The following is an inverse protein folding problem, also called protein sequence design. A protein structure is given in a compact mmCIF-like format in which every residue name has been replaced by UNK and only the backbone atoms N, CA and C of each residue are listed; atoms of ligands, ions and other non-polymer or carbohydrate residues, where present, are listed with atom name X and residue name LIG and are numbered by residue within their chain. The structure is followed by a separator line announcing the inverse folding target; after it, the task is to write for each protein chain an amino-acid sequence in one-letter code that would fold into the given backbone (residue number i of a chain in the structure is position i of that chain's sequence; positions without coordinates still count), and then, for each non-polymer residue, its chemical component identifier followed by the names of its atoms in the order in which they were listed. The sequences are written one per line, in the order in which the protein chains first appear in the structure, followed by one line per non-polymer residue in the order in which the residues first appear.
data_IF_467688389635
#
_entry.id   IF_467688389635
#
_cell.length_a   1.000
_cell.length_b   1.000
_cell.length_c   1.000
_cell.angle_alpha   90.00
_cell.angle_beta   90.00
_cell.angle_gamma   90.00
#
_symmetry.space_group_name_H-M   'P 1'
#
loop_
_entity.id
_entity.type
_entity.pdbx_description
1 polymer ?
#
# COMPACT_ATOMS: atom_id res chain seq x y z
N UNK A 1 -42.45 4.47 -10.97
CA UNK A 1 -41.11 5.35 -11.74
C UNK A 1 -40.08 4.68 -12.17
N UNK A 2 -39.70 5.18 -13.21
CA UNK A 2 -38.30 4.10 -13.66
C UNK A 2 -37.35 5.72 -13.77
N UNK A 3 -36.06 5.54 -13.14
CA UNK A 3 -35.42 7.24 -13.13
C UNK A 3 -34.60 7.20 -14.82
N UNK A 4 -35.20 8.09 -15.21
CA UNK A 4 -34.70 8.68 -16.41
C UNK A 4 -33.28 8.59 -16.56
N UNK A 5 -32.86 7.53 -17.71
CA UNK A 5 -31.46 7.18 -17.89
C UNK A 5 -30.64 8.87 -18.46
N UNK A 6 -31.60 9.77 -18.79
CA UNK A 6 -30.66 10.99 -18.81
C UNK A 6 -30.13 11.67 -17.28
N UNK A 7 -30.68 11.24 -16.58
CA UNK A 7 -29.90 12.03 -15.07
C UNK A 7 -28.74 11.01 -14.84
N UNK A 8 -28.56 9.58 -15.46
CA UNK A 8 -26.64 9.29 -15.46
C UNK A 8 -25.86 9.78 -16.53
N UNK A 9 -26.63 11.06 -17.42
CA UNK A 9 -25.58 11.61 -18.31
C UNK A 9 -25.15 13.22 -17.71
N UNK A 10 -25.42 13.49 -16.37
CA UNK A 10 -25.01 14.85 -15.75
C UNK A 10 -24.26 14.70 -14.87
N UNK A 11 -23.83 13.50 -14.17
CA UNK A 11 -22.32 13.51 -13.99
C UNK A 11 -21.22 13.82 -14.73
N UNK A 12 -20.62 15.03 -14.36
CA UNK A 12 -19.29 15.71 -14.81
C UNK A 12 -18.58 14.51 -15.10
N UNK A 13 -18.61 14.15 -16.18
CA UNK A 13 -17.47 13.33 -16.96
C UNK A 13 -15.89 13.30 -16.15
N UNK A 14 -15.58 12.98 -15.34
CA UNK A 14 -14.65 13.26 -14.34
C UNK A 14 -13.56 12.16 -15.27
N UNK A 15 -12.80 12.63 -16.02
CA UNK A 15 -11.49 12.10 -16.91
C UNK A 15 -11.25 11.18 -15.91
N UNK A 16 -11.05 9.68 -16.46
CA UNK A 16 -10.59 8.08 -16.15
C UNK A 16 -9.23 8.70 -15.72
N UNK A 17 -8.62 7.91 -14.44
CA UNK A 17 -7.28 7.87 -13.93
C UNK A 17 -6.34 7.39 -15.34
N UNK A 18 -5.61 7.78 -15.73
CA UNK A 18 -5.06 7.35 -16.82
C UNK A 18 -4.19 5.70 -17.13
N UNK A 19 -4.06 5.41 -15.20
CA UNK A 19 -4.04 4.05 -15.20
C UNK A 19 -4.87 2.52 -15.74
N UNK A 20 -6.54 3.47 -15.30
CA UNK A 20 -7.22 2.49 -15.86
C UNK A 20 -7.82 2.97 -17.37
N UNK A 21 -7.50 3.92 -18.01
CA UNK A 21 -7.97 3.96 -19.30
C UNK A 21 -6.51 3.45 -20.10
N UNK A 22 -5.99 3.36 -19.44
CA UNK A 22 -4.44 2.04 -20.19
C UNK A 22 -4.56 0.60 -19.81
N UNK A 23 -5.06 -0.03 -18.98
CA UNK A 23 -5.49 -1.02 -18.38
C UNK A 23 -5.79 -1.95 -19.27
N UNK A 24 -7.26 -1.61 -19.48
CA UNK A 24 -8.50 -2.33 -20.25
C UNK A 24 -8.06 -2.51 -21.45
N UNK A 25 -7.53 -1.25 -21.91
CA UNK A 25 -7.32 -1.60 -23.93
C UNK A 25 -5.95 -2.60 -23.96
N UNK A 26 -4.87 -2.40 -22.97
CA UNK A 26 -4.24 -3.30 -22.95
C UNK A 26 -3.84 -4.91 -22.61
N UNK A 27 -5.02 -5.18 -21.70
CA UNK A 27 -5.43 -6.25 -21.47
C UNK A 27 -6.04 -7.30 -22.67
N UNK A 28 -6.80 -6.46 -23.75
CA UNK A 28 -7.87 -6.68 -24.80
C UNK A 28 -6.96 -7.03 -26.49
N UNK A 29 -5.50 -6.06 -25.86
CA UNK A 29 -4.83 -6.18 -26.92
C UNK A 29 -4.29 -7.47 -26.73
N UNK A 30 -3.70 -8.06 -25.52
CA UNK A 30 -2.94 -9.00 -25.26
C UNK A 30 -4.22 -10.36 -24.94
N UNK A 31 -5.48 -10.02 -25.54
CA UNK A 31 -5.99 -11.33 -25.33
C UNK A 31 -6.73 -11.70 -24.10
N UNK A 32 -6.31 -11.38 -23.27
CA UNK A 32 -6.63 -11.54 -21.77
C UNK A 32 -8.23 -12.03 -21.84
N UNK A 33 -8.25 -12.92 -20.88
CA UNK A 33 -9.96 -12.94 -20.83
C UNK A 33 -10.00 -13.04 -19.18
N UNK A 34 -10.74 -11.85 -18.78
CA UNK A 34 -11.19 -10.78 -17.49
C UNK A 34 -12.09 -10.44 -17.33
N UNK A 35 -13.06 -10.05 -16.45
CA UNK A 35 -14.28 -9.25 -15.86
C UNK A 35 -13.99 -8.81 -14.98
N UNK A 36 -14.53 -7.53 -14.41
CA UNK A 36 -15.17 -7.28 -13.25
C UNK A 36 -16.36 -7.87 -12.78
N UNK A 37 -15.97 -8.85 -11.79
CA UNK A 37 -17.33 -9.56 -11.36
C UNK A 37 -17.87 -9.26 -10.39
N UNK A 38 -17.67 -8.16 -9.65
CA UNK A 38 -18.84 -7.38 -8.45
C UNK A 38 -18.20 -5.92 -8.76
N UNK A 39 -19.17 -5.17 -7.96
CA UNK A 39 -19.32 -3.52 -7.45
C UNK A 39 -19.34 -2.72 -9.08
N UNK A 40 -19.19 -3.38 -10.27
CA UNK A 40 -19.02 -2.57 -11.49
C UNK A 40 -19.45 -0.83 -11.81
N UNK A 41 -21.23 -0.90 -11.43
CA UNK A 41 -21.79 -0.24 -11.05
C UNK A 41 -21.34 0.80 -9.97
N UNK A 42 -20.24 0.93 -9.45
CA UNK A 42 -19.98 1.81 -8.13
C UNK A 42 -18.76 2.48 -8.70
N UNK A 43 -18.99 2.92 -9.72
CA UNK A 43 -17.67 3.51 -10.78
C UNK A 43 -17.51 4.90 -10.05
N UNK A 44 -17.93 5.51 -9.29
CA UNK A 44 -17.38 6.89 -8.88
C UNK A 44 -16.50 6.71 -7.82
N UNK A 45 -16.59 5.45 -7.17
CA UNK A 45 -15.86 5.29 -5.50
C UNK A 45 -14.44 4.41 -6.35
N UNK A 46 -14.52 3.28 -6.92
CA UNK A 46 -13.82 2.67 -7.34
C UNK A 46 -12.48 3.73 -8.13
N UNK A 47 -12.64 4.22 -9.27
CA UNK A 47 -11.95 5.48 -10.18
C UNK A 47 -11.34 6.54 -8.93
N UNK A 48 -11.87 6.61 -8.11
CA UNK A 48 -11.29 8.27 -6.97
C UNK A 48 -10.07 7.11 -6.24
N UNK A 49 -9.91 5.58 -5.98
CA UNK A 49 -9.44 4.89 -5.11
C UNK A 49 -9.79 4.83 -3.57
N UNK A 50 -11.33 5.11 -3.77
CA UNK A 50 -11.39 4.90 -2.72
C UNK A 50 -12.42 3.06 -1.92
N UNK A 51 -12.85 2.63 -3.24
CA UNK A 51 -12.93 1.14 -3.94
C UNK A 51 -12.01 0.07 -4.27
N UNK A 52 -11.59 -1.05 -3.38
CA UNK A 52 -11.31 -1.73 -4.46
C UNK A 52 -11.89 -2.13 -6.26
N UNK A 53 -11.14 -2.45 -7.02
CA UNK A 53 -11.62 -2.74 -8.25
C UNK A 53 -11.74 -4.43 -8.26
N UNK A 54 -12.45 -5.19 -8.46
CA UNK A 54 -12.55 -6.52 -8.27
C UNK A 54 -12.38 -7.76 -9.63
N UNK A 55 -11.87 -7.99 -10.14
CA UNK A 55 -11.15 -8.90 -11.38
C UNK A 55 -11.12 -10.14 -11.48
N UNK A 56 -12.00 -10.74 -12.12
CA UNK A 56 -11.70 -12.14 -12.25
C UNK A 56 -10.86 -11.98 -13.95
N UNK A 57 -9.89 -12.80 -13.65
CA UNK A 57 -8.70 -13.49 -14.80
C UNK A 57 -8.59 -14.87 -14.71
N UNK A 58 -8.98 -15.01 -15.68
CA UNK A 58 -8.75 -16.85 -16.12
C UNK A 58 -7.29 -17.42 -15.76
N UNK A 59 -7.57 -18.21 -15.48
CA UNK A 59 -6.04 -18.99 -14.80
C UNK A 59 -5.00 -19.48 -15.84
N UNK A 60 -5.54 -19.31 -17.15
CA UNK A 60 -4.20 -19.53 -18.21
C UNK A 60 -3.52 -18.44 -18.37
N UNK A 61 -4.55 -17.01 -18.50
CA UNK A 61 -4.00 -16.12 -18.84
C UNK A 61 -3.72 -15.16 -17.82
N UNK A 62 -3.18 -15.43 -16.48
CA UNK A 62 -2.90 -15.20 -15.40
C UNK A 62 -1.61 -14.18 -15.28
N UNK A 63 -0.67 -15.12 -15.57
CA UNK A 63 1.07 -14.73 -16.53
C UNK A 63 0.94 -13.34 -17.04
N UNK A 64 0.19 -13.59 -18.03
CA UNK A 64 0.16 -12.21 -18.88
C UNK A 64 -0.87 -10.80 -18.86
N UNK A 65 -1.70 -11.25 -17.59
CA UNK A 65 -2.47 -10.12 -17.16
C UNK A 65 -1.04 -9.25 -16.08
N UNK A 66 -0.55 -10.40 -14.89
CA UNK A 66 0.53 -9.81 -14.46
C UNK A 66 1.78 -9.30 -15.30
N UNK A 67 2.11 -9.55 -16.15
CA UNK A 67 3.09 -8.71 -16.78
C UNK A 67 2.48 -7.52 -17.62
N UNK A 68 1.32 -7.16 -18.06
CA UNK A 68 0.58 -6.39 -18.50
C UNK A 68 0.26 -4.91 -17.16
N UNK A 69 -0.47 -5.65 -16.14
CA UNK A 69 -0.43 -5.04 -15.00
C UNK A 69 0.77 -4.24 -14.45
N UNK A 70 2.21 -4.69 -14.58
CA UNK A 70 2.87 -4.18 -14.13
C UNK A 70 4.33 -3.40 -14.65
N UNK A 71 3.66 -3.34 -16.43
CA UNK A 71 4.34 -2.70 -17.70
C UNK A 71 3.32 -1.46 -17.25
N UNK A 72 2.02 -1.38 -17.10
CA UNK A 72 1.49 -0.19 -16.79
C UNK A 72 1.81 0.69 -15.75
N UNK A 73 1.99 -0.11 -14.28
CA UNK A 73 2.58 0.50 -13.36
C UNK A 73 1.85 0.02 -12.25
N UNK A 74 0.98 -0.86 -12.17
CA UNK A 74 0.87 -1.60 -10.70
C UNK A 74 1.45 -2.73 -10.28
N UNK A 75 1.56 -3.02 -8.95
CA UNK A 75 2.53 -3.41 -8.47
C UNK A 75 1.92 -4.43 -7.39
N UNK A 76 2.21 -5.51 -7.09
CA UNK A 76 1.44 -6.60 -6.74
C UNK A 76 1.93 -6.37 -5.30
N UNK A 77 1.14 -6.88 -4.38
CA UNK A 77 1.60 -6.79 -2.55
C UNK A 77 0.67 -7.95 -2.01
N UNK A 78 1.81 -8.74 -1.21
CA UNK A 78 1.54 -9.34 0.03
C UNK A 78 1.29 -9.48 1.34
N UNK A 79 0.62 -9.99 1.39
CA UNK A 79 -0.43 -9.84 3.35
C UNK A 79 0.52 -10.77 3.96
N UNK A 80 0.50 -10.76 4.99
CA UNK A 80 0.29 -11.90 6.01
C UNK A 80 -0.44 -13.16 6.05
N UNK A 81 0.55 -14.14 5.23
CA UNK A 81 -0.13 -15.50 5.27
C UNK A 81 -1.41 -15.74 5.68
N UNK A 82 -2.31 -15.32 6.91
CA UNK A 82 -3.35 -15.39 7.73
C UNK A 82 -4.19 -13.81 7.12
N UNK A 83 -3.89 -13.36 5.93
CA UNK A 83 -4.87 -12.35 5.17
C UNK A 83 -4.65 -12.46 4.05
N UNK A 84 -4.05 -13.49 3.35
CA UNK A 84 -4.41 -14.22 1.91
C UNK A 84 -5.15 -15.10 1.83
N UNK A 85 -6.18 -14.42 0.81
CA UNK A 85 -7.03 -15.71 -0.22
C UNK A 85 -6.41 -16.44 -0.99
N UNK A 86 -6.31 -17.85 -1.29
CA UNK A 86 -5.85 -18.73 -2.25
C UNK A 86 -6.62 -18.03 -3.56
N UNK A 87 -5.78 -17.88 -4.70
CA UNK A 87 -6.39 -17.44 -5.77
C UNK A 87 -6.74 -16.38 -5.93
N UNK A 88 -6.43 -15.25 -4.63
CA UNK A 88 -6.90 -14.21 -5.22
C UNK A 88 -5.65 -12.76 -4.40
N UNK A 89 -4.86 -12.04 -5.42
CA UNK A 89 -4.20 -11.46 -5.86
C UNK A 89 -3.99 -9.49 -5.15
N UNK A 90 -3.35 -8.62 -4.72
CA UNK A 90 -3.93 -7.35 -4.38
C UNK A 90 -2.21 -6.47 -5.60
N UNK A 91 -3.43 -5.71 -5.77
CA UNK A 91 -3.05 -5.02 -6.88
C UNK A 91 -2.80 -3.58 -6.82
N UNK A 92 -1.32 -2.73 -6.52
CA UNK A 92 -1.85 -1.02 -6.35
C UNK A 92 -1.26 -0.55 -7.58
N UNK A 93 -1.83 1.22 -7.95
CA UNK A 93 -1.23 1.70 -8.92
C UNK A 93 -1.45 3.14 -8.27
N UNK A 94 -0.09 3.73 -8.50
CA UNK A 94 -0.22 5.11 -8.36
C UNK A 94 -0.31 6.05 -9.35
N UNK A 95 -1.46 6.51 -9.01
CA UNK A 95 -1.76 7.83 -10.33
C UNK A 95 -1.24 9.06 -9.66
N UNK A 96 -0.92 10.05 -10.73
CA UNK A 96 -0.21 11.14 -10.41
C UNK A 96 -1.86 12.27 -9.56
N UNK A 97 -2.76 11.88 -10.63
CA UNK A 97 -4.15 12.97 -10.06
C UNK A 97 -4.83 12.51 -9.14
N UNK A 98 -4.29 11.06 -8.19
CA UNK A 98 -4.95 10.51 -7.47
C UNK A 98 -4.32 10.74 -5.90
N UNK A 99 -4.78 11.07 -5.09
CA UNK A 99 -4.46 11.12 -3.73
C UNK A 99 -3.84 9.83 -3.04
N UNK A 100 -5.03 8.61 -3.14
CA UNK A 100 -4.92 7.26 -3.26
C UNK A 100 -4.58 6.52 -4.28
N UNK A 101 -4.06 4.94 -3.54
CA UNK A 101 -3.65 4.06 -4.86
C UNK A 101 -4.97 3.66 -5.25
N UNK A 102 -5.03 3.11 -6.41
CA UNK A 102 -5.53 2.52 -7.40
C UNK A 102 -5.78 1.12 -6.76
N UNK A 103 -6.56 0.27 -6.25
CA UNK A 103 -6.64 -1.05 -6.06
C UNK A 103 -6.92 -1.87 -6.85
N UNK A 104 -6.84 -3.03 -6.80
CA UNK A 104 -6.76 -4.50 -7.73
C UNK A 104 -6.92 -5.50 -6.80
N UNK A 105 -8.11 -5.75 -7.01
CA UNK A 105 -8.40 -7.11 -6.12
C UNK A 105 -8.51 -8.52 -7.34
N UNK A 106 -7.40 -9.16 -7.76
CA UNK A 106 -7.24 -9.94 -8.56
C UNK A 106 -7.60 -11.74 -8.47
N UNK A 107 -8.65 -12.54 -9.33
CA UNK A 107 -9.14 -13.53 -8.60
C UNK A 107 -8.52 -14.33 -9.63
N UNK A 108 -8.19 -15.23 -9.39
CA UNK A 108 -7.71 -16.69 -10.50
C UNK A 108 -9.28 -18.05 -10.44
N UNK A 109 -10.14 -17.20 -9.14
CA UNK A 109 -11.32 -18.45 -8.60
C UNK A 109 -12.01 -17.61 -8.31
N UNK A 110 -13.49 -18.08 -7.89
CA UNK A 110 -14.63 -17.31 -7.54
C UNK A 110 -14.50 -17.56 -6.32
N UNK A 111 -14.57 -16.95 -5.08
CA UNK A 111 -14.12 -17.33 -3.79
C UNK A 111 -15.05 -16.40 -2.77
N UNK A 112 -16.06 -16.93 -2.50
CA UNK A 112 -17.24 -15.69 -1.71
C UNK A 112 -16.54 -16.52 0.05
N UNK A 113 -17.74 -15.77 0.93
CA UNK A 113 -17.66 -16.09 2.50
C UNK A 113 -17.20 -15.24 3.06
N UNK A 114 -16.60 -14.95 4.63
CA UNK A 114 -16.01 -14.79 5.41
C UNK A 114 -14.60 -15.41 5.60
N UNK A 115 -13.81 -14.66 4.96
CA UNK A 115 -11.94 -15.02 4.98
C UNK A 115 -11.85 -15.41 6.57
N UNK A 116 -11.99 -15.39 7.76
CA UNK A 116 -11.84 -15.44 8.71
C UNK A 116 -12.62 -16.54 9.71
N UNK A 117 -13.52 -17.24 8.49
CA UNK A 117 -14.14 -18.51 9.06
C UNK A 117 -14.69 -19.56 8.42
N UNK A 118 -15.04 -19.26 7.28
CA UNK A 118 -15.37 -20.04 5.92
C UNK A 118 -15.21 -19.18 4.64
N UNK A 119 -14.42 -19.59 3.84
CA UNK A 119 -14.42 -19.39 2.22
C UNK A 119 -14.92 -20.66 1.13
N UNK A 120 -16.00 -20.07 0.52
CA UNK A 120 -16.80 -20.81 -0.42
C UNK A 120 -16.19 -20.54 -2.13
N UNK A 121 -15.44 -21.60 -2.51
CA UNK A 121 -15.33 -21.72 -4.21
C UNK A 121 -16.25 -22.25 -5.31
N UNK A 122 -16.89 -20.90 -5.70
CA UNK A 122 -18.32 -21.01 -6.42
C UNK A 122 -17.47 -21.05 -7.99
N UNK A 123 -17.44 -22.50 -8.92
CA UNK A 123 -17.60 -22.86 -10.33
C UNK A 123 -18.08 -22.13 -11.20
N UNK A 124 -18.33 -20.73 -11.08
CA UNK A 124 -18.57 -20.36 -12.29
C UNK A 124 -17.79 -19.31 -12.61
N UNK A 125 -16.40 -19.33 -12.88
CA UNK A 125 -15.57 -18.86 -13.47
C UNK A 125 -15.48 -18.72 -15.05
N UNK A 126 -15.92 -19.81 -15.82
CA UNK A 126 -16.44 -19.96 -17.11
C UNK A 126 -17.55 -19.55 -17.77
N UNK A 127 -18.82 -19.50 -16.47
CA UNK A 127 -20.08 -18.50 -17.24
C UNK A 127 -19.83 -17.08 -17.36
N UNK A 128 -18.98 -16.63 -15.86
CA UNK A 128 -18.40 -15.36 -15.68
C UNK A 128 -17.55 -14.83 -16.73
N UNK A 129 -16.59 -15.56 -17.44
CA UNK A 129 -15.85 -15.38 -18.43
C UNK A 129 -16.32 -15.70 -20.08
N UNK A 130 -16.97 -16.44 -20.11
CA UNK A 130 -17.82 -16.60 -21.46
C UNK A 130 -18.66 -15.70 -21.72
N UNK A 131 -19.19 -15.09 -21.15
CA UNK A 131 -20.46 -14.12 -21.78
C UNK A 131 -20.38 -13.14 -21.12
N UNK A 132 -19.45 -11.70 -21.67
CA UNK A 132 -19.41 -10.54 -20.80
C UNK A 132 -20.15 -9.20 -21.64
N UNK A 133 -20.40 -8.46 -21.06
CA UNK A 133 -21.43 -7.49 -20.78
C UNK A 133 -20.38 -6.05 -20.81
N UNK A 134 -20.16 -5.32 -22.46
CA UNK A 134 -18.89 -4.51 -22.27
C UNK A 134 -19.40 -3.01 -21.77
N UNK A 135 -18.58 -2.44 -20.71
CA UNK A 135 -18.61 -1.46 -20.37
C UNK A 135 -17.66 -0.67 -20.51
N UNK A 136 -17.79 0.93 -20.05
CA UNK A 136 -16.82 1.89 -20.24
C UNK A 136 -15.10 1.28 -20.09
N UNK A 137 -15.00 0.76 -18.63
CA UNK A 137 -13.88 0.50 -18.25
C UNK A 137 -13.49 -0.75 -18.17
N UNK A 138 -14.24 -1.82 -17.94
CA UNK A 138 -14.08 -3.04 -17.72
C UNK A 138 -15.15 -3.35 -18.19
N UNK A 139 -15.32 -4.90 -19.14
CA UNK A 139 -16.28 -5.69 -18.79
C UNK A 139 -16.54 -6.53 -17.85
N UNK A 140 -18.15 -6.62 -17.59
CA UNK A 140 -18.69 -7.45 -16.66
C UNK A 140 -19.08 -8.46 -17.05
N UNK A 141 -19.24 -9.63 -15.76
CA UNK A 141 -20.76 -10.54 -16.08
C UNK A 141 -21.98 -10.22 -16.27
N UNK A 142 -22.76 -11.42 -17.29
CA UNK A 142 -24.26 -11.20 -17.33
C UNK A 142 -24.53 -10.71 -16.23
N UNK A 143 -25.70 -10.38 -16.01
CA UNK A 143 -26.76 -9.47 -14.68
C UNK A 143 -26.93 -11.19 -14.34
N UNK A 144 -27.15 -12.39 -14.71
CA UNK A 144 -27.48 -13.46 -13.83
C UNK A 144 -26.64 -14.19 -13.62
N UNK A 145 -25.24 -14.03 -13.67
CA UNK A 145 -24.25 -14.54 -13.16
C UNK A 145 -23.69 -13.94 -11.87
N UNK A 146 -24.26 -12.46 -12.39
CA UNK A 146 -23.32 -11.20 -11.23
C UNK A 146 -24.70 -11.65 -9.90
N UNK A 147 -26.16 -11.69 -9.94
CA UNK A 147 -27.00 -11.99 -9.34
C UNK A 147 -27.11 -13.19 -8.79
N UNK A 148 -26.32 -14.83 -9.17
CA UNK A 148 -26.26 -15.24 -8.37
C UNK A 148 -25.26 -15.49 -7.12
N UNK A 149 -23.87 -14.51 -8.09
CA UNK A 149 -22.38 -14.82 -6.98
C UNK A 149 -23.35 -13.88 -5.87
N UNK A 150 -24.02 -12.34 -5.90
CA UNK A 150 -24.23 -11.54 -5.60
C UNK A 150 -25.12 -12.34 -3.89
N UNK A 151 -26.02 -12.65 -4.37
CA UNK A 151 -27.42 -13.63 -3.58
C UNK A 151 -26.05 -14.05 -2.72
N UNK A 152 -24.95 -15.38 -3.18
CA UNK A 152 -24.65 -16.65 -2.43
C UNK A 152 -23.76 -15.04 -1.40
N UNK A 153 -22.89 -14.25 -2.06
CA UNK A 153 -21.92 -13.95 -1.25
C UNK A 153 -22.58 -12.99 -0.01
N UNK A 154 -23.62 -12.13 -0.19
CA UNK A 154 -24.64 -12.13 0.56
C UNK A 154 -25.00 -12.41 2.14
N UNK A 155 -26.08 -13.47 1.37
CA UNK A 155 -26.02 -14.47 2.44
C UNK A 155 -25.25 -15.33 3.58
N UNK A 156 -24.32 -15.13 2.81
CA UNK A 156 -22.95 -16.01 3.35
C UNK A 156 -22.11 -15.23 4.56
N UNK A 157 -22.18 -13.81 4.33
CA UNK A 157 -21.44 -12.61 4.58
C UNK A 157 -22.43 -12.25 5.85
N UNK A 158 -23.52 -11.31 5.47
CA UNK A 158 -24.42 -10.75 6.38
C UNK A 158 -24.83 -11.04 7.72
N UNK A 159 -25.32 -12.98 7.62
CA UNK A 159 -26.18 -13.08 8.44
C UNK A 159 -26.30 -12.93 10.22
N UNK A 160 -25.39 -12.39 10.42
CA UNK A 160 -24.56 -12.10 11.92
C UNK A 160 -24.34 -11.30 12.82
N UNK A 161 -23.98 -10.68 12.41
CA UNK A 161 -23.53 -9.05 13.00
C UNK A 161 -24.56 -8.01 13.22
N UNK A 162 -25.65 -8.19 13.01
CA UNK A 162 -26.23 -6.67 12.47
C UNK A 162 -27.85 -7.03 13.29
N UNK A 163 -27.76 -7.50 14.52
CA UNK A 163 -29.06 -7.42 15.40
C UNK A 163 -29.75 -6.27 15.86
N UNK A 164 -28.78 -5.12 15.74
CA UNK A 164 -28.90 -3.74 16.43
C UNK A 164 -29.05 -2.65 15.41
N UNK A 165 -30.13 -2.35 14.55
CA UNK A 165 -30.69 -1.06 13.89
C UNK A 165 -30.78 -2.05 12.09
N UNK A 166 -30.68 -0.54 11.24
CA UNK A 166 -30.52 -1.10 9.78
C UNK A 166 -29.74 -0.66 9.41
N UNK A 167 -28.63 -1.79 8.76
CA UNK A 167 -27.04 -1.47 8.73
C UNK A 167 -26.99 -0.93 7.08
N UNK A 168 -26.02 0.53 7.45
CA UNK A 168 -26.10 0.66 6.04
C UNK A 168 -25.26 0.61 4.80
N UNK A 169 -25.18 -1.15 4.84
CA UNK A 169 -24.69 -1.94 3.96
C UNK A 169 -26.21 -2.84 3.07
N UNK A 170 -27.63 -2.69 4.24
CA UNK A 170 -28.60 -3.14 3.29
C UNK A 170 -28.92 -2.51 2.69
N UNK A 171 -29.09 -0.71 3.18
CA UNK A 171 -29.48 0.00 1.45
C UNK A 171 -28.91 0.08 -0.04
N UNK A 172 -27.62 -0.06 0.25
CA UNK A 172 -26.55 -0.60 -1.04
C UNK A 172 -26.72 -1.66 -1.20
N UNK A 173 -27.21 -2.81 -0.85
CA UNK A 173 -27.58 -3.77 -1.32
C UNK A 173 -28.72 -4.29 -2.14
N UNK A 174 -29.95 -3.45 -1.23
CA UNK A 174 -31.14 -3.57 -1.97
C UNK A 174 -31.42 -2.73 -3.25
N UNK A 175 -30.06 -1.32 -3.68
CA UNK A 175 -30.17 -0.59 -4.80
C UNK A 175 -29.17 -1.79 -6.03
N UNK A 176 -28.12 -2.88 -5.41
CA UNK A 176 -27.47 -3.74 -6.08
C UNK A 176 -28.57 -4.70 -6.59
N UNK A 177 -29.28 -5.49 -5.60
CA UNK A 177 -30.28 -6.62 -6.11
C UNK A 177 -31.37 -6.24 -7.08
N UNK A 178 -31.99 -5.07 -6.33
CA UNK A 178 -32.96 -4.67 -7.27
C UNK A 178 -32.25 -4.45 -9.06
N UNK A 179 -31.08 -3.90 -9.30
CA UNK A 179 -30.49 -3.75 -10.16
C UNK A 179 -30.81 -5.20 -11.01
N UNK A 180 -29.97 -6.09 -10.41
CA UNK A 180 -29.32 -7.21 -11.15
C UNK A 180 -30.69 -8.15 -11.46
N UNK A 181 -31.61 -7.78 -10.30
CA UNK A 181 -33.20 -8.80 -10.60
C UNK A 181 -34.20 -8.03 -11.65
N UNK A 182 -33.66 -6.77 -12.45
CA UNK A 182 -34.57 -6.08 -13.52
C UNK A 182 -34.17 -6.14 -14.48
N UNK A 183 -32.44 -6.43 -14.54
CA UNK A 183 -31.62 -7.10 -16.01
C UNK A 183 -31.67 -8.45 -15.72
N UNK A 184 -31.99 -9.73 -14.81
CA UNK A 184 -31.54 -11.07 -14.82
C UNK A 184 -32.38 -11.71 -15.67
N UNK A 185 -32.33 -12.41 -16.56
CA UNK A 185 -33.11 -13.79 -16.98
C UNK A 185 -33.09 -14.73 -15.93
N UNK A 186 -34.99 -14.73 -15.49
CA UNK A 186 -35.43 -15.99 -14.53
C UNK A 186 -34.91 -17.26 -14.89
N UNK A 187 -35.27 -17.70 -16.05
CA UNK A 187 -34.79 -18.79 -16.96
C UNK A 187 -33.28 -19.30 -16.97
N UNK A 188 -32.67 -18.82 -17.41
CA UNK A 188 -31.22 -18.58 -17.70
C UNK A 188 -30.60 -18.99 -16.46
N UNK A 189 -31.14 -18.19 -15.07
CA UNK A 189 -30.63 -18.22 -13.91
C UNK A 189 -30.26 -19.58 -13.78
N UNK A 190 -31.43 -19.77 -13.61
CA UNK A 190 -31.89 -21.37 -13.20
C UNK A 190 -31.36 -22.70 -13.74
N UNK A 191 -30.65 -21.98 -15.52
CA UNK A 191 -30.15 -23.00 -15.98
C UNK A 191 -28.43 -22.89 -15.40
N UNK A 192 -28.32 -21.86 -15.07
CA UNK A 192 -27.06 -21.37 -14.77
C UNK A 192 -26.76 -22.11 -12.95
N UNK A 193 -27.08 -21.79 -12.24
CA UNK A 193 -27.59 -22.66 -11.20
C UNK A 193 -27.57 -24.11 -11.03
N UNK A 194 -28.33 -24.93 -12.07
CA UNK A 194 -28.54 -26.56 -12.06
C UNK A 194 -27.35 -26.75 -12.48
N UNK A 195 -26.24 -26.04 -13.39
CA UNK A 195 -25.55 -26.03 -14.22
C UNK A 195 -23.96 -25.96 -13.48
N UNK A 196 -23.89 -25.44 -13.11
CA UNK A 196 -22.82 -24.86 -12.05
C UNK A 196 -22.52 -24.95 -10.67
N UNK A 197 -23.66 -24.87 -9.51
CA UNK A 197 -24.04 -24.97 -8.63
C UNK A 197 -25.15 -25.94 -7.72
N UNK A 198 -25.12 -27.05 -8.86
CA UNK A 198 -26.29 -28.07 -8.41
C UNK A 198 -26.48 -27.86 -7.05
N UNK A 199 -25.90 -27.93 -6.03
CA UNK A 199 -26.30 -27.92 -4.42
C UNK A 199 -26.37 -26.45 -3.97
N UNK A 200 -26.95 -25.61 -4.44
CA UNK A 200 -27.87 -24.85 -4.36
C UNK A 200 -29.47 -24.51 -5.59
N UNK A 201 -30.26 -25.83 -4.87
CA UNK A 201 -31.41 -25.42 -6.05
C UNK A 201 -32.18 -24.22 -5.69
N UNK A 202 -33.17 -24.02 -6.53
CA UNK A 202 -34.16 -23.08 -6.47
C UNK A 202 -34.50 -22.70 -5.62
N UNK A 203 -35.46 -23.09 -4.73
CA UNK A 203 -36.06 -22.89 -3.52
C UNK A 203 -34.74 -22.41 -2.38
N UNK A 204 -33.31 -22.78 -2.13
CA UNK A 204 -32.67 -22.52 -1.41
C UNK A 204 -32.06 -20.97 -1.77
N UNK A 205 -31.87 -20.85 -3.36
CA UNK A 205 -31.24 -19.56 -3.63
C UNK A 205 -32.88 -18.78 -3.94
N UNK A 206 -34.14 -19.26 -4.11
CA UNK A 206 -35.06 -17.72 -3.46
C UNK A 206 -35.51 -17.79 -2.06
N UNK A 207 -35.11 -18.45 -1.13
CA UNK A 207 -34.90 -18.27 -0.08
C UNK A 207 -33.82 -17.28 0.66
N UNK A 208 -32.68 -17.47 -0.02
CA UNK A 208 -31.54 -17.34 0.17
C UNK A 208 -31.41 -15.39 0.17
N UNK A 209 -32.15 -15.32 -1.31
CA UNK A 209 -32.57 -13.97 -1.92
C UNK A 209 -33.73 -12.81 -1.20
N UNK A 210 -34.45 -13.81 -1.09
CA UNK A 210 -35.54 -12.85 0.37
C UNK A 210 -34.86 -12.62 1.67
N UNK A 211 -33.78 -13.99 2.10
CA UNK A 211 -33.31 -13.37 3.31
C UNK A 211 -32.66 -11.89 3.36
N UNK A 212 -32.21 -11.18 1.84
CA UNK A 212 -31.67 -9.92 1.87
C UNK A 212 -32.25 -9.36 2.02
N UNK A 213 -33.44 -9.17 1.73
CA UNK A 213 -34.86 -8.43 2.37
C UNK A 213 -34.54 -7.59 3.78
N UNK A 214 -34.20 -5.79 3.74
CA UNK A 214 -34.43 -5.19 4.88
C UNK A 214 -35.10 -5.85 5.80
N UNK A 215 -36.35 -5.81 5.63
CA UNK A 215 -37.58 -6.67 6.28
C UNK A 215 -37.51 -8.03 7.16
N UNK A 216 -36.70 -8.79 6.55
CA UNK A 216 -36.46 -10.19 6.31
C UNK A 216 -35.58 -10.27 8.37
N UNK A 217 -36.82 -10.84 9.11
CA UNK A 217 -36.04 -10.93 10.40
C UNK A 217 -34.96 -11.48 10.43
N UNK A 218 -33.62 -11.50 11.58
CA UNK A 218 -32.75 -11.55 11.59
C UNK A 218 -32.65 -13.64 11.54
N UNK A 219 -33.42 -14.07 12.23
CA UNK A 219 -34.03 -15.32 12.04
C UNK A 219 -33.91 -16.02 10.73
N UNK A 220 -34.77 -15.61 9.49
CA UNK A 220 -34.75 -16.00 8.53
C UNK A 220 -33.07 -15.93 7.37
N UNK A 221 -32.74 -14.55 7.93
CA UNK A 221 -31.35 -14.63 7.50
C UNK A 221 -30.42 -15.75 8.17
N UNK A 222 -30.40 -16.16 9.05
CA UNK A 222 -29.64 -17.09 10.05
C UNK A 222 -29.42 -18.25 9.20
N UNK A 223 -31.18 -18.70 8.91
CA UNK A 223 -31.92 -19.73 8.50
C UNK A 223 -31.31 -19.92 6.95
N UNK A 224 -31.34 -18.75 6.35
CA UNK A 224 -30.88 -19.02 4.80
C UNK A 224 -29.48 -19.35 4.91
N UNK A 225 -28.51 -18.58 5.85
CA UNK A 225 -26.98 -18.36 6.10
C UNK A 225 -26.67 -20.19 6.23
N UNK A 226 -27.26 -20.63 7.43
CA UNK A 226 -26.98 -22.09 7.36
C UNK A 226 -27.65 -23.53 7.04
N UNK A 227 -28.38 -23.04 5.96
CA UNK A 227 -28.97 -23.86 4.34
C UNK A 227 -27.74 -23.57 4.06
N UNK A 228 -27.66 -22.83 2.91
CA UNK A 228 -26.74 -22.34 2.15
C UNK A 228 -25.26 -22.79 2.53
N UNK A 229 -24.99 -22.54 3.75
CA UNK A 229 -23.17 -22.94 4.02
C UNK A 229 -23.27 -25.03 3.96
N UNK A 230 -24.51 -24.93 4.62
CA UNK A 230 -24.55 -26.67 4.96
C UNK A 230 -24.66 -27.35 2.86
N UNK A 231 -25.31 -26.51 2.18
CA UNK A 231 -24.94 -27.17 0.54
C UNK A 231 -24.34 -26.85 -0.11
N UNK A 232 -23.39 -25.81 0.40
CA UNK A 232 -22.01 -25.61 -0.08
C UNK A 232 -20.72 -25.84 0.63
N UNK A 233 -20.91 -26.94 1.79
CA UNK A 233 -20.34 -27.46 2.55
C UNK A 233 -19.08 -28.23 2.12
N UNK A 234 -19.31 -28.80 0.49
CA UNK A 234 -17.84 -29.78 -0.13
C UNK A 234 -17.22 -28.81 -1.16
N UNK A 235 -17.86 -27.44 -1.28
CA UNK A 235 -16.76 -26.86 -1.72
C UNK A 235 -16.27 -25.61 -0.79
N UNK A 236 -16.40 -25.73 0.90
CA UNK A 236 -16.33 -24.82 1.37
C UNK A 236 -14.33 -25.13 2.05
N UNK A 237 -13.52 -24.12 2.70
CA UNK A 237 -12.38 -24.20 2.93
C UNK A 237 -12.31 -23.37 4.45
N UNK A 238 -12.60 -24.00 5.61
CA UNK A 238 -12.49 -23.12 6.85
C UNK A 238 -11.04 -22.79 6.89
N UNK A 239 -11.48 -21.40 7.69
CA UNK A 239 -10.06 -20.93 8.10
C UNK A 239 -9.24 -21.82 9.61
N UNK A 240 -8.01 -21.94 9.52
CA UNK A 240 -7.27 -22.92 10.13
C UNK A 240 -7.36 -21.86 11.64
N UNK A 241 -7.29 -22.62 13.08
CA UNK A 241 -7.70 -21.97 14.23
C UNK A 241 -6.58 -20.77 14.83
N UNK A 242 -5.42 -20.77 14.25
CA UNK A 242 -4.75 -19.82 14.11
C UNK A 242 -4.83 -18.48 14.15
N UNK A 243 -5.54 -18.54 12.72
CA UNK A 243 -5.69 -17.89 11.34
C UNK A 243 -7.19 -16.95 11.95
N UNK A 244 -8.40 -17.67 12.60
CA UNK A 244 -9.22 -17.27 13.21
C UNK A 244 -8.97 -16.46 14.38
N UNK A 245 -8.01 -17.52 14.95
CA UNK A 245 -7.73 -16.72 16.42
C UNK A 245 -7.34 -14.89 16.13
N UNK A 246 -6.33 -14.73 15.50
CA UNK A 246 -5.77 -13.58 15.04
C UNK A 246 -6.05 -12.31 14.73
N UNK A 247 -7.38 -13.37 13.78
CA UNK A 247 -8.51 -12.15 13.44
C UNK A 247 -9.56 -11.41 14.33
N UNK A 248 -9.77 -12.46 15.38
CA UNK A 248 -10.60 -11.80 16.30
C UNK A 248 -10.00 -11.07 16.97
N UNK A 249 -9.35 -11.36 17.28
CA UNK A 249 -8.14 -10.29 18.25
C UNK A 249 -7.40 -8.68 17.39
N UNK A 250 -7.76 -9.00 16.03
CA UNK A 250 -7.60 -7.77 14.94
C UNK A 250 -8.72 -7.10 14.85
N UNK A 251 -9.69 -7.58 14.97
CA UNK A 251 -10.91 -7.07 14.91
C UNK A 251 -11.31 -6.42 16.49
N UNK A 252 -11.05 -7.15 17.22
CA UNK A 252 -11.45 -6.40 18.62
C UNK A 252 -10.43 -5.11 18.37
N UNK A 253 -9.77 -5.02 18.31
CA UNK A 253 -8.40 -4.07 18.24
C UNK A 253 -8.63 -3.00 17.70
N UNK A 254 -9.55 -3.47 16.43
CA UNK A 254 -10.11 -2.38 15.52
C UNK A 254 -11.35 -1.70 16.47
N UNK A 255 -11.80 -2.21 16.93
CA UNK A 255 -13.08 -2.06 17.52
C UNK A 255 -12.69 -1.25 18.63
N UNK A 256 -11.71 -1.42 19.06
CA UNK A 256 -10.89 -0.73 20.74
C UNK A 256 -10.38 1.02 20.02
N UNK A 257 -10.50 0.87 18.30
CA UNK A 257 -9.59 1.85 17.66
C UNK A 257 -8.19 1.94 17.54
N UNK A 258 -7.93 0.90 17.87
CA UNK A 258 -6.25 0.14 17.81
C UNK A 258 -5.91 0.28 16.30
N UNK A 259 -5.45 0.78 15.66
CA UNK A 259 -4.97 0.91 14.26
C UNK A 259 -4.09 -0.06 14.12
N UNK A 260 -4.76 -1.68 13.80
CA UNK A 260 -3.25 -2.67 13.06
C UNK A 260 -2.36 -1.99 12.42
N UNK A 261 -1.17 -1.99 12.35
CA UNK A 261 -0.11 -1.61 11.21
C UNK A 261 -0.27 -2.40 9.72
N UNK A 262 -0.05 -1.64 8.75
CA UNK A 262 -0.43 -1.96 7.56
C UNK A 262 0.34 -3.24 7.43
N UNK A 263 -0.56 -4.44 6.87
CA UNK A 263 0.13 -5.91 7.28
C UNK A 263 1.04 -6.47 5.85
N UNK A 264 0.79 -5.20 4.82
CA UNK A 264 1.40 -5.31 3.53
C UNK A 264 2.38 -5.14 3.03
N UNK A 265 3.28 -5.49 1.96
CA UNK A 265 4.50 -5.60 1.76
C UNK A 265 4.71 -5.77 0.34
N UNK A 266 5.79 -5.20 -0.94
CA UNK A 266 5.43 -5.39 -2.40
C UNK A 266 5.66 -6.60 -2.52
N UNK A 267 5.41 -6.95 -3.33
CA UNK A 267 5.56 -9.12 -3.66
C UNK A 267 7.20 -8.75 -4.65
N UNK A 268 7.77 -7.65 -4.92
CA UNK A 268 9.22 -7.22 -5.46
C UNK A 268 10.42 -7.25 -4.24
N UNK A 269 9.89 -6.97 -2.93
CA UNK A 269 10.59 -7.39 -1.58
C UNK A 269 10.39 -5.62 -0.91
N UNK A 270 10.89 -5.01 0.00
CA UNK A 270 11.49 -4.17 0.80
C UNK A 270 12.23 -2.94 -0.02
N UNK A 271 12.09 -2.01 0.46
CA UNK A 271 13.08 -0.84 -0.17
C UNK A 271 13.78 -0.15 0.62
N UNK A 272 15.01 0.33 0.86
CA UNK A 272 15.64 1.36 1.60
C UNK A 272 16.16 2.07 1.02
N UNK A 273 15.10 3.49 1.51
CA UNK A 273 14.96 4.70 0.38
C UNK A 273 16.08 5.75 1.47
N UNK A 274 17.17 6.38 0.77
CA UNK A 274 17.41 7.67 1.35
C UNK A 274 17.05 9.06 0.88
N UNK A 275 16.72 9.88 2.00
CA UNK A 275 16.70 11.41 1.15
C UNK A 275 17.27 11.62 1.63
N UNK A 276 17.98 12.46 0.57
CA UNK A 276 19.17 13.59 0.91
C UNK A 276 18.54 15.21 0.22
N UNK A 277 19.39 16.12 0.99
CA UNK A 277 19.10 17.38 0.76
C UNK A 277 19.77 18.66 1.74
N UNK A 278 19.77 19.59 1.52
CA UNK A 278 20.13 20.69 2.32
C UNK A 278 19.10 20.86 3.08
N UNK A 279 19.34 21.80 4.49
CA UNK A 279 18.72 22.49 5.39
C UNK A 279 18.20 23.14 4.91
N UNK A 280 16.50 23.41 5.13
CA UNK A 280 15.63 24.04 4.37
C UNK A 280 14.82 23.25 2.82
N UNK A 281 15.53 22.22 2.12
CA UNK A 281 14.80 21.41 1.37
C UNK A 281 13.47 21.09 1.66
N UNK A 282 13.12 20.49 2.75
CA UNK A 282 11.39 19.84 3.06
C UNK A 282 11.66 18.55 3.56
N UNK A 283 13.08 18.26 3.91
CA UNK A 283 13.59 16.12 3.87
C UNK A 283 12.04 15.96 4.39
N UNK A 284 12.46 16.42 6.08
CA UNK A 284 11.19 15.85 6.78
C UNK A 284 9.31 15.85 6.73
N UNK A 285 9.25 17.17 6.31
CA UNK A 285 7.68 17.45 5.20
C UNK A 285 8.22 15.95 4.28
N UNK A 286 8.45 16.15 3.60
CA UNK A 286 8.51 14.83 2.35
C UNK A 286 8.42 13.47 2.75
N UNK A 287 9.26 12.53 3.76
CA UNK A 287 9.29 11.94 4.32
C UNK A 287 8.15 11.65 5.27
N UNK A 288 7.59 12.17 5.83
CA UNK A 288 6.68 12.50 6.58
C UNK A 288 5.22 11.69 5.98
N UNK A 289 4.50 13.04 4.44
CA UNK A 289 4.27 12.60 3.43
C UNK A 289 4.20 11.08 2.58
N UNK A 290 5.36 10.81 2.31
CA UNK A 290 5.36 9.63 2.27
C UNK A 290 5.38 7.93 2.98
N UNK A 291 5.54 8.54 3.93
CA UNK A 291 4.87 7.43 5.00
C UNK A 291 3.45 7.24 5.31
N UNK A 292 3.28 8.39 5.27
CA UNK A 292 1.55 8.47 5.67
C UNK A 292 0.53 7.80 4.07
N UNK A 293 1.76 8.02 3.00
CA UNK A 293 0.42 8.32 2.01
C UNK A 293 0.78 5.95 1.80
N UNK A 294 2.34 5.56 1.85
CA UNK A 294 3.03 4.35 1.60
C UNK A 294 2.09 3.10 2.72
N UNK A 295 2.01 4.13 4.09
CA UNK A 295 1.39 3.87 5.52
C UNK A 295 -0.10 3.38 5.33
N UNK A 296 -0.86 3.91 4.60
CA UNK A 296 -2.07 3.42 4.74
C UNK A 296 -2.30 1.75 4.03
N UNK A 297 -1.32 1.12 3.19
CA UNK A 297 -1.17 -0.14 3.08
C UNK A 297 -0.01 -0.98 3.23
N UNK A 298 1.21 -0.36 3.39
CA UNK A 298 2.26 -0.85 3.21
C UNK A 298 3.00 -0.71 5.03
N UNK A 299 3.85 -1.76 4.90
CA UNK A 299 4.53 -1.49 5.99
C UNK A 299 5.83 -0.84 5.61
N UNK A 300 5.69 0.70 6.64
CA UNK A 300 6.62 1.23 6.84
C UNK A 300 7.72 1.29 7.77
N UNK A 301 8.80 2.40 7.72
CA UNK A 301 9.79 2.38 9.27
C UNK A 301 10.47 3.96 8.82
N UNK A 302 10.18 4.27 9.57
CA UNK A 302 10.87 5.82 9.19
C UNK A 302 12.30 6.07 10.33
N UNK A 303 13.35 6.67 9.53
CA UNK A 303 14.48 6.97 10.44
C UNK A 303 14.87 8.41 10.03
N UNK A 304 15.78 9.19 11.19
CA UNK A 304 16.60 10.15 10.99
C UNK A 304 17.50 9.34 11.18
N UNK A 305 18.91 9.79 10.42
CA UNK A 305 20.50 9.48 10.49
C UNK A 305 20.89 10.53 11.11
N UNK A 306 20.62 12.06 10.50
CA UNK A 306 21.38 13.02 11.14
C UNK A 306 21.20 13.40 12.43
N UNK A 307 20.06 12.83 12.62
CA UNK A 307 19.84 12.96 14.65
C UNK A 307 19.54 11.96 15.14
N UNK A 308 20.19 10.44 15.29
CA UNK A 308 20.11 8.99 15.70
C UNK A 308 19.47 9.14 17.29
N UNK A 309 18.33 8.59 17.99
CA UNK A 309 17.83 8.14 18.79
C UNK A 309 19.58 7.84 19.68
N UNK A 310 19.86 8.64 20.43
CA UNK A 310 21.07 8.34 21.29
C UNK A 310 20.73 7.31 22.05
N UNK A 311 22.42 6.30 21.88
CA UNK A 311 22.00 5.61 23.07
C UNK A 311 22.40 5.82 24.50
N UNK A 312 22.22 5.16 25.47
CA UNK A 312 22.65 5.65 26.53
C UNK A 312 24.28 5.52 26.78
N UNK A 313 24.95 5.21 26.31
CA UNK A 313 26.50 5.31 26.08
C UNK A 313 26.71 7.11 25.56
N UNK A 314 25.76 7.41 24.44
CA UNK A 314 26.11 8.74 23.65
C UNK A 314 25.66 9.70 24.54
N UNK A 315 24.89 9.62 25.69
CA UNK A 315 23.68 10.46 26.39
C UNK A 315 24.92 10.55 27.24
N UNK A 316 25.51 9.59 28.59
CA UNK A 316 27.18 9.53 29.67
C UNK A 316 28.03 10.50 28.73
N UNK A 317 28.65 10.24 27.43
CA UNK A 317 29.69 10.57 26.41
C UNK A 317 29.37 12.36 26.86
N UNK A 318 28.13 12.57 26.43
CA UNK A 318 28.05 14.01 26.45
C UNK A 318 27.33 14.51 27.48
N UNK A 319 27.12 14.13 28.61
CA UNK A 319 26.44 14.57 30.13
C UNK A 319 28.12 14.48 30.59
N UNK A 320 29.46 13.77 30.44
CA UNK A 320 30.50 13.75 30.55
C UNK A 320 31.36 15.29 30.25
N UNK A 321 31.18 15.34 29.17
CA UNK A 321 31.50 16.34 28.12
C UNK A 321 31.15 17.66 28.44
N UNK A 322 30.32 18.01 29.30
CA UNK A 322 29.75 19.07 29.64
C UNK A 322 30.13 19.56 31.21
N UNK A 323 30.23 18.33 32.24
CA UNK A 323 31.55 18.46 33.08
C UNK A 323 32.94 18.82 33.16
N UNK A 324 33.60 17.43 31.94
CA UNK A 324 34.62 17.73 31.58
C UNK A 324 35.05 18.11 30.05
N UNK A 325 34.89 19.16 29.90
CA UNK A 325 35.63 19.97 28.43
C UNK A 325 36.84 19.26 27.93
N UNK A 326 37.19 17.76 27.48
CA UNK A 326 38.34 17.24 27.60
C UNK A 326 38.03 16.90 26.01
N UNK A 327 38.90 16.64 25.06
CA UNK A 327 39.31 16.80 23.68
C UNK A 327 38.41 15.36 23.34
N UNK A 328 39.20 14.65 24.30
CA UNK A 328 38.80 13.40 24.38
C UNK A 328 37.57 12.55 24.15
N UNK A 329 37.05 13.69 24.86
CA UNK A 329 35.16 13.38 25.26
C UNK A 329 34.32 13.71 23.84
N UNK A 330 35.26 14.71 23.28
CA UNK A 330 34.68 14.70 22.09
C UNK A 330 34.40 14.11 20.56
N UNK A 331 35.63 13.75 20.87
CA UNK A 331 36.33 12.26 19.75
C UNK A 331 35.52 11.06 19.81
N UNK A 332 35.32 10.82 21.21
CA UNK A 332 34.20 9.54 22.02
C UNK A 332 32.76 10.26 21.66
N UNK A 333 32.55 10.91 21.58
CA UNK A 333 30.88 11.92 21.33
C UNK A 333 30.48 11.41 19.42
N UNK A 334 31.35 11.92 18.55
CA UNK A 334 31.09 11.39 17.46
C UNK A 334 31.48 9.92 17.24
N UNK A 335 31.82 9.11 17.83
CA UNK A 335 32.46 7.84 17.61
C UNK A 335 31.06 7.05 17.78
N UNK A 336 30.35 7.67 19.55
CA UNK A 336 29.07 6.91 19.58
C UNK A 336 27.82 7.59 18.77
N UNK A 337 27.92 8.52 17.94
CA UNK A 337 27.12 9.00 16.96
C UNK A 337 26.99 8.26 15.96
N UNK A 338 28.11 8.13 15.44
CA UNK A 338 28.52 7.18 14.13
C UNK A 338 28.06 5.68 14.32
N UNK A 339 28.19 4.79 15.48
CA UNK A 339 27.98 3.81 15.76
C UNK A 339 26.08 3.86 16.22
N UNK A 340 25.87 4.95 16.28
CA UNK A 340 24.27 4.76 16.60
C UNK A 340 23.49 4.91 15.08
N UNK A 341 24.24 5.93 14.24
CA UNK A 341 24.03 6.16 12.60
C UNK A 341 24.43 4.85 12.48
N UNK A 342 25.49 3.48 12.28
CA UNK A 342 25.24 2.46 11.55
C UNK A 342 23.98 1.54 12.29
N UNK A 343 24.01 1.43 13.06
CA UNK A 343 22.71 0.87 14.02
C UNK A 343 21.31 1.63 13.39
N UNK A 344 20.72 2.18 13.19
CA UNK A 344 19.87 2.73 12.58
C UNK A 344 19.73 2.23 11.36
N UNK A 345 20.81 2.23 10.54
CA UNK A 345 20.85 2.11 9.35
C UNK A 345 20.75 0.77 9.46
N UNK A 346 21.66 -0.20 9.68
CA UNK A 346 21.33 -1.45 9.96
C UNK A 346 19.54 -2.01 10.22
N UNK A 347 19.81 -1.34 11.10
CA UNK A 347 17.98 -1.70 11.41
C UNK A 347 17.11 -1.38 10.18
N UNK A 348 17.29 -0.07 9.56
CA UNK A 348 16.24 0.36 8.37
C UNK A 348 16.40 -0.59 7.06
N UNK A 349 17.99 -1.27 6.77
CA UNK A 349 18.25 -2.29 6.26
C UNK A 349 17.83 -3.40 6.51
N UNK A 350 17.63 -4.12 7.48
CA UNK A 350 17.18 -5.47 8.16
C UNK A 350 15.20 -5.21 7.47
N UNK A 351 14.85 -4.14 7.82
CA UNK A 351 13.22 -3.96 7.89
C UNK A 351 13.09 -3.80 6.32
N UNK A 352 13.77 -3.35 5.45
CA UNK A 352 13.83 -3.43 4.08
C UNK A 352 13.73 -4.59 3.54
N UNK A 353 14.65 -5.47 4.02
CA UNK A 353 15.12 -7.13 3.77
C UNK A 353 13.72 -7.64 4.29
N UNK A 354 13.58 -7.69 4.78
CA UNK A 354 11.84 -8.39 5.24
C UNK A 354 11.07 -7.69 4.92
N UNK A 355 11.08 -6.91 3.89
CA UNK A 355 9.54 -6.75 2.83
C UNK A 355 9.15 -5.28 2.97
N UNK A 356 9.57 -4.76 4.26
CA UNK A 356 9.06 -3.09 4.46
C UNK A 356 10.03 -2.27 3.61
N UNK A 357 9.15 -0.74 3.59
CA UNK A 357 9.72 -0.55 3.16
C UNK A 357 10.18 1.14 4.11
N UNK A 358 11.56 1.34 4.19
CA UNK A 358 12.16 1.70 4.94
C UNK A 358 12.61 3.70 4.34
N UNK A 359 12.57 4.46 4.87
CA UNK A 359 12.20 6.20 4.97
C UNK A 359 13.39 6.67 5.28
N UNK A 360 14.91 6.91 4.96
CA UNK A 360 16.08 7.13 5.97
C UNK A 360 16.25 8.54 5.52
N UNK A 361 15.59 9.32 6.89
CA UNK A 361 16.48 11.29 5.88
C UNK A 361 17.78 11.46 6.52
N UNK A 362 18.74 12.00 6.01
CA UNK A 362 19.87 12.59 5.77
C UNK A 362 20.91 11.48 6.16
N UNK A 363 20.92 10.23 4.94
CA UNK A 363 21.61 9.49 4.99
C UNK A 363 23.14 9.48 4.54
N UNK A 364 24.09 9.10 5.42
CA UNK A 364 25.02 9.11 4.49
C UNK A 364 25.80 8.38 3.67
N UNK A 365 26.46 9.32 2.75
CA UNK A 365 26.60 8.74 1.79
C UNK A 365 28.44 9.67 0.89
N UNK A 366 29.24 9.04 0.67
CA UNK A 366 30.35 9.37 0.03
C UNK A 366 29.89 10.76 -0.63
N UNK A 367 29.61 11.18 -1.18
CA UNK A 367 29.32 12.13 -2.42
C UNK A 367 29.29 13.65 -1.14
N UNK A 368 28.79 13.30 -0.05
CA UNK A 368 28.12 14.39 1.22
C UNK A 368 28.43 14.07 2.29
N UNK A 369 29.69 13.30 2.80
CA UNK A 369 30.34 12.92 3.68
C UNK A 369 30.53 14.67 4.90
N UNK A 370 30.78 15.34 4.60
CA UNK A 370 30.68 16.82 4.77
C UNK A 370 29.15 17.19 5.54
N UNK A 371 28.38 16.74 4.94
CA UNK A 371 27.09 16.66 5.80
C UNK A 371 26.53 15.97 6.90
N UNK A 372 26.90 14.85 6.82
CA UNK A 372 26.67 13.62 7.70
C UNK A 372 27.86 12.22 7.77
N UNK A 373 29.11 13.08 7.53
CA UNK A 373 29.94 11.97 7.29
C UNK A 373 31.06 11.83 8.78
N UNK A 374 31.95 11.46 8.79
CA UNK A 374 32.85 11.97 10.00
C UNK A 374 33.54 12.55 10.22
N UNK A 375 33.44 12.95 11.72
CA UNK A 375 34.27 14.10 12.46
C UNK A 375 35.13 14.54 13.34
N UNK A 376 35.96 13.23 13.46
CA UNK A 376 37.11 13.37 14.57
C UNK A 376 38.25 13.89 13.72
N UNK A 377 38.45 13.54 12.39
CA UNK A 377 39.36 13.95 11.55
C UNK A 377 39.62 15.55 11.62
N UNK A 378 38.58 15.99 11.00
CA UNK A 378 38.06 17.55 10.74
C UNK A 378 38.55 18.30 12.34
N UNK A 379 37.75 17.42 13.72
CA UNK A 379 37.94 18.06 14.67
C UNK A 379 39.11 17.84 15.56
N UNK A 380 40.34 17.14 14.80
CA UNK A 380 41.13 17.32 15.68
C UNK A 380 42.18 18.20 14.83
N UNK A 381 42.24 18.41 13.76
CA UNK A 381 42.83 19.74 13.14
C UNK A 381 43.85 18.59 12.14
N UNK A 382 44.02 19.24 10.98
CA UNK A 382 44.85 18.70 9.71
C UNK A 382 45.99 18.38 9.78
N UNK A 383 47.18 18.68 10.94
CA UNK A 383 47.96 18.67 11.34
C UNK A 383 48.75 17.64 11.21
N UNK A 384 50.18 17.26 11.22
CA UNK A 384 50.87 16.14 11.30
C UNK A 384 50.98 15.67 12.94
N UNK A 385 50.67 16.52 14.11
CA UNK A 385 50.69 16.43 15.81
C UNK A 385 49.56 15.61 16.28
N UNK A 386 48.43 14.80 14.76
CA UNK A 386 47.62 14.43 15.74
C UNK A 386 47.90 12.88 16.75
N UNK A 387 47.21 13.76 18.43
CA UNK A 387 47.53 12.50 18.90
C UNK A 387 47.25 11.09 18.33
N UNK A 388 47.87 10.16 18.51
CA UNK A 388 47.66 9.03 18.52
C UNK A 388 46.02 8.19 18.66
N UNK A 389 45.29 8.55 19.80
CA UNK A 389 44.59 8.05 20.37
C UNK A 389 43.25 8.37 18.70
N UNK A 390 43.23 9.95 18.75
CA UNK A 390 42.75 10.86 17.84
C UNK A 390 42.63 10.01 16.10
N UNK A 391 43.86 9.70 15.98
CA UNK A 391 43.88 8.72 14.92
C UNK A 391 43.10 7.49 14.49
N UNK A 392 43.24 6.37 15.57
CA UNK A 392 42.85 5.83 16.16
C UNK A 392 41.63 5.48 16.32
N UNK A 393 40.99 6.56 16.57
CA UNK A 393 39.22 6.94 17.07
C UNK A 393 38.73 7.60 15.75
N UNK A 394 39.41 7.82 15.03
CA UNK A 394 39.15 8.54 13.25
C UNK A 394 38.99 7.07 12.61
N UNK A 395 39.63 6.56 12.55
CA UNK A 395 39.62 5.24 12.25
C UNK A 395 38.74 4.07 12.28
N UNK A 396 38.72 4.21 13.30
CA UNK A 396 37.09 3.07 13.74
C UNK A 396 35.58 3.90 13.26
N UNK A 397 36.27 5.50 13.17
CA UNK A 397 34.16 6.03 13.35
C UNK A 397 34.24 5.66 11.51
N UNK A 398 35.39 6.11 11.05
CA UNK A 398 35.16 5.66 9.14
C UNK A 398 34.96 3.84 8.98
N UNK A 399 35.18 3.17 9.79
CA UNK A 399 34.97 1.89 9.76
C UNK A 399 33.50 1.93 9.85
N UNK A 400 32.79 2.50 11.25
CA UNK A 400 31.73 2.04 11.07
C UNK A 400 30.62 2.90 9.97
N UNK A 401 31.00 4.42 9.58
CA UNK A 401 30.23 5.14 8.49
C UNK A 401 30.67 3.68 6.92
N UNK A 402 31.57 2.93 6.32
CA UNK A 402 31.97 2.54 5.55
C UNK A 402 31.11 1.14 5.52
N UNK A 403 30.48 0.86 6.50
CA UNK A 403 29.76 -0.22 7.06
C UNK A 403 28.50 -0.37 6.97
N UNK A 404 27.88 0.81 6.75
CA UNK A 404 26.36 1.82 6.52
C UNK A 404 25.89 1.10 5.23
N UNK A 405 25.03 0.23 4.84
CA UNK A 405 24.29 -0.71 3.70
C UNK A 405 23.93 0.88 2.69
N UNK A 406 24.72 -0.05 1.57
CA UNK A 406 24.25 0.92 0.68
C UNK A 406 22.67 1.31 0.51
N UNK A 407 21.67 1.99 0.02
CA UNK A 407 20.24 2.49 -0.03
C UNK A 407 19.51 2.11 -1.28
N UNK A 408 18.37 1.20 -1.23
CA UNK A 408 18.03 0.92 -2.79
C UNK A 408 18.03 2.30 -3.50
N UNK A 409 17.52 3.12 -3.05
CA UNK A 409 16.86 4.44 -3.67
C UNK A 409 17.67 5.73 -3.12
N UNK A 410 17.98 6.60 -3.69
CA UNK A 410 18.45 7.76 -3.51
C UNK A 410 16.84 8.99 -4.09
N UNK A 411 17.04 9.65 -3.45
CA UNK A 411 15.83 10.60 -3.01
C UNK A 411 16.42 12.01 -3.07
N UNK A 412 17.12 12.67 -3.77
CA UNK A 412 17.98 14.21 -3.69
C UNK A 412 16.82 15.40 -4.14
N UNK A 413 16.33 16.20 -3.10
CA UNK A 413 15.91 17.12 -3.00
C UNK A 413 16.70 18.32 -3.44
N UNK A 414 16.88 18.57 -4.31
CA UNK A 414 17.67 19.83 -4.62
C UNK A 414 16.46 21.13 -4.68
N UNK A 415 17.58 22.09 -3.94
CA UNK A 415 17.12 23.33 -3.82
C UNK A 415 18.07 24.69 -4.00
N UNK A 416 17.90 25.41 -4.65
CA UNK A 416 18.65 27.05 -4.85
C UNK A 416 18.77 27.07 -3.38
N UNK A 417 20.11 27.70 -3.02
CA UNK A 417 20.73 27.76 -1.51
C UNK A 417 20.16 29.42 -1.39
N UNK A 418 19.57 30.18 -1.78
CA UNK A 418 18.92 31.12 -1.23
C UNK A 418 17.40 30.89 -0.92
N UNK A 419 16.73 29.84 -1.95
CA UNK A 419 15.34 29.40 -1.14
C UNK A 419 15.71 28.54 -0.05
N UNK A 420 16.69 27.79 0.52
CA UNK A 420 16.92 27.36 1.39
C UNK A 420 17.32 27.80 3.04
N UNK A 421 17.88 29.11 2.37
CA UNK A 421 17.94 30.27 3.38
C UNK A 421 16.86 31.20 3.51
N UNK A 422 16.00 31.00 2.70
CA UNK A 422 14.44 32.05 3.32
C UNK A 422 13.65 30.52 3.49
N UNK A 423 13.69 29.24 3.68
CA UNK A 423 12.74 28.42 4.54
C UNK A 423 13.26 27.89 5.72
N UNK A 424 14.77 28.19 6.06
CA UNK A 424 15.53 27.99 7.51
C UNK A 424 16.01 29.40 8.12
N UNK A 425 14.75 30.11 8.40
CA UNK A 425 14.71 30.97 9.45
C UNK A 425 15.54 30.75 10.79
N UNK A 426 15.79 29.26 11.29
CA UNK A 426 15.94 28.92 12.61
C UNK A 426 17.52 28.78 13.13
N UNK A 427 18.63 28.80 11.81
CA UNK A 427 19.72 29.45 11.95
C UNK A 427 20.59 30.06 11.22
N UNK A 428 21.86 30.05 11.59
CA UNK A 428 22.18 31.23 10.56
C UNK A 428 22.54 30.78 8.97
N UNK A 429 21.78 32.25 8.06
CA UNK A 429 22.04 32.47 7.01
C UNK A 429 23.31 31.63 5.73
N UNK A 430 24.23 32.25 6.47
CA UNK A 430 25.55 31.42 5.89
C UNK A 430 25.83 30.38 6.25
N UNK A 431 25.69 29.70 7.28
CA UNK A 431 25.98 27.99 7.60
C UNK A 431 24.71 27.52 6.89
N UNK A 432 23.46 27.58 6.46
CA UNK A 432 22.54 27.32 5.91
C UNK A 432 23.04 27.08 4.29
N UNK A 433 23.49 28.26 3.82
CA UNK A 433 23.84 28.50 2.29
C UNK A 433 25.24 27.73 1.65
N UNK A 434 26.04 27.71 2.80
CA UNK A 434 27.33 27.10 2.62
C UNK A 434 26.70 25.48 2.49
N UNK A 435 25.52 24.95 3.55
CA UNK A 435 25.32 23.38 2.95
C UNK A 435 24.40 23.13 2.09
N UNK A 436 23.73 24.19 1.35
CA UNK A 436 23.01 24.22 0.29
C UNK A 436 23.63 24.28 -0.98
N UNK A 437 24.76 24.79 -0.95
CA UNK A 437 25.64 24.96 -1.71
C UNK A 437 26.28 23.80 -2.07
N UNK A 438 26.90 23.24 -1.07
CA UNK A 438 27.66 21.48 -1.04
C UNK A 438 26.81 20.43 -1.88
N UNK A 439 25.72 20.44 -1.52
CA UNK A 439 24.19 20.20 -2.26
C UNK A 439 23.97 20.15 -3.70
N UNK A 440 23.92 21.63 -4.03
CA UNK A 440 23.54 22.16 -5.36
C UNK A 440 24.83 22.16 -6.27
N UNK A 441 26.11 21.24 -5.96
CA UNK A 441 27.18 21.75 -6.65
C UNK A 441 27.56 20.28 -6.67
N UNK A 442 27.34 19.14 -5.66
CA UNK A 442 27.40 18.07 -6.29
C UNK A 442 26.50 17.30 -7.53
N UNK A 443 27.44 16.57 -8.22
CA UNK A 443 26.93 15.62 -8.94
C UNK A 443 26.46 14.45 -9.11
N UNK A 444 25.17 14.71 -8.74
CA UNK A 444 24.31 13.39 -8.29
C UNK A 444 24.22 12.54 -8.93
N UNK A 445 24.76 11.07 -9.33
CA UNK A 445 25.21 10.43 -10.63
C UNK A 445 24.40 8.90 -9.90
N UNK A 446 24.07 8.07 -11.01
CA UNK A 446 23.72 6.80 -10.06
C UNK A 446 22.57 6.03 -11.04
N UNK A 447 21.86 4.81 -11.07
CA UNK A 447 21.40 4.32 -11.15
C UNK A 447 20.12 4.32 -10.69
N UNK A 448 20.46 4.24 -9.21
CA UNK A 448 19.60 4.32 -8.20
C UNK A 448 19.09 5.42 -7.35
N UNK A 449 19.36 6.91 -8.44
CA UNK A 449 19.52 8.49 -7.78
C UNK A 449 18.67 8.69 -8.53
N UNK A 450 17.28 9.98 -7.95
CA UNK A 450 16.56 10.50 -8.28
C UNK A 450 16.35 11.76 -8.06
N UNK A 451 17.02 12.79 -8.73
CA UNK A 451 17.34 14.18 -8.49
C UNK A 451 15.69 14.62 -8.81
N UNK A 452 15.30 15.66 -7.33
CA UNK A 452 13.77 16.63 -7.71
C UNK A 452 14.41 17.71 -7.43
N UNK A 453 13.75 18.31 -8.07
CA UNK A 453 13.69 19.75 -7.95
C UNK A 453 12.30 20.45 -6.61
N UNK A 454 13.30 20.67 -5.77
CA UNK A 454 12.32 20.72 -4.35
C UNK A 454 12.05 22.64 -4.06
N UNK A 455 12.77 23.15 -5.26
CA UNK A 455 12.05 24.09 -5.25
C UNK A 455 10.75 24.58 -5.92
N UNK A 456 10.13 23.59 -6.29
CA UNK A 456 9.17 23.85 -6.61
C UNK A 456 7.46 23.32 -5.53
N UNK A 457 6.19 23.92 -5.65
CA UNK A 457 5.13 23.85 -4.63
C UNK A 457 5.29 22.43 -3.97
N UNK A 458 4.91 22.27 -2.70
CA UNK A 458 5.05 21.44 -2.14
C UNK A 458 4.22 19.62 -2.28
N UNK A 459 3.00 20.43 -2.64
CA UNK A 459 2.34 19.31 -3.71
C UNK A 459 2.83 18.32 -4.87
N UNK A 460 3.59 19.61 -6.04
CA UNK A 460 4.34 19.03 -7.25
C UNK A 460 5.65 18.25 -6.73
N UNK A 461 6.46 18.27 -5.53
CA UNK A 461 7.72 17.75 -5.07
C UNK A 461 6.90 17.01 -4.69
N UNK A 462 5.86 16.04 -3.77
CA UNK A 462 5.70 15.00 -3.17
C UNK A 462 5.10 14.08 -4.49
N UNK A 463 4.35 14.88 -5.15
CA UNK A 463 3.88 13.94 -6.49
C UNK A 463 5.25 12.90 -7.28
N UNK A 464 6.56 14.05 -7.40
CA UNK A 464 7.53 13.80 -8.26
C UNK A 464 7.60 12.58 -7.04
N UNK A 465 8.09 13.10 -6.26
CA UNK A 465 8.92 11.84 -5.04
C UNK A 465 7.63 10.02 -5.02
N UNK A 466 6.42 10.74 -4.65
CA UNK A 466 5.89 9.39 -5.01
C UNK A 466 6.23 8.67 -6.18
N UNK A 467 6.25 9.08 -7.11
CA UNK A 467 6.16 8.25 -8.93
C UNK A 467 8.12 8.25 -9.18
N UNK A 468 8.88 8.62 -8.31
CA UNK A 468 10.08 8.15 -7.92
C UNK A 468 10.23 6.95 -7.51
N UNK A 469 9.61 7.24 -6.09
CA UNK A 469 9.49 5.62 -5.27
C UNK A 469 8.59 4.07 -5.98
N UNK A 470 7.56 4.97 -6.24
CA UNK A 470 6.53 3.74 -7.02
C UNK A 470 7.22 3.01 -8.54
N UNK A 471 8.13 3.73 -9.22
CA UNK A 471 9.10 3.23 -10.19
C UNK A 471 9.90 1.59 -9.73
N UNK A 472 10.68 1.88 -8.64
CA UNK A 472 11.31 1.23 -7.83
C UNK A 472 10.76 -0.04 -7.25
N UNK A 473 9.37 -0.13 -7.05
CA UNK A 473 8.76 -1.25 -6.32
C UNK A 473 8.12 -1.86 -7.55
#
# INVERSE_FOLDING_TARGET
MAADPAVLRSAEVRQLPALLERLGPALAEQKVRYCQWKGHWKRDRWTTGEGDIDLLVAPADFHTFMAVAHQIGYRSARGAHYTEIPGVTSWYGHDRELPRFLRLHVYTHLIIGEYWRTLYRIPLEEAALGEVVSHAVFPSPRPEVELILFVLRMTLRHAVGDVAGEPAWLTACREELAYLEAHADPDRLHDLLARHVPAVDRPLFDASRKALDPQAGWHRRLAARRALGRALAASSRPAPLPVTVRRTVAAVRARLGVRSPAARWPASGGLLVAIVGADGAGKSTCALALRKWLGAHFRTMHAHLGRPRRSVTTLLVGALRKLLPLPALTYLRHLCTARDRYRIATRAARFALNGGIALCERYPGAEHDQLVGPRIRETAGGGPNRGWLAGRLARVEEDYYRRIPTPDLRLILLVAPEVAVRRKTTEPAEYVRRRAMLVWQTEWTGANTRVIDAGQPLPDVVTALKSALWLEL
#
